data_IF_720611397510
#
_entry.id   IF_720611397510
#
_cell.length_a   1.000
_cell.length_b   1.000
_cell.length_c   1.000
_cell.angle_alpha   90.00
_cell.angle_beta   90.00
_cell.angle_gamma   90.00
#
_symmetry.space_group_name_H-M   'P 1'
#
loop_
_entity.id
_entity.type
_entity.pdbx_description
1 polymer ?
#
# COMPACT_ATOMS: atom_id res chain seq x y z
N UNK A 1 -17.77 -16.92 13.59
CA UNK A 1 -16.59 -17.80 13.44
C UNK A 1 -15.69 -17.09 13.07
N UNK A 2 -14.44 -17.91 14.06
CA UNK A 2 -13.12 -17.71 13.34
C UNK A 2 -12.62 -17.78 12.09
N UNK A 3 -11.70 -16.55 11.50
CA UNK A 3 -10.89 -16.77 10.18
C UNK A 3 -9.51 -16.96 10.42
N UNK A 4 -9.85 -18.59 9.58
CA UNK A 4 -8.89 -18.61 8.92
C UNK A 4 -7.69 -18.01 7.92
N UNK A 5 -6.77 -18.00 8.17
CA UNK A 5 -5.80 -17.14 7.09
C UNK A 5 -4.76 -17.94 7.03
N UNK A 6 -4.06 -17.61 5.66
CA UNK A 6 -3.03 -18.90 5.13
C UNK A 6 -2.27 -17.20 4.23
N UNK A 7 -0.74 -17.50 4.99
CA UNK A 7 0.10 -16.47 4.50
C UNK A 7 1.09 -16.93 3.18
N UNK A 8 0.63 -16.22 2.15
CA UNK A 8 1.48 -17.12 0.78
C UNK A 8 2.80 -15.63 0.52
N UNK A 9 3.61 -16.43 1.02
CA UNK A 9 5.28 -15.20 1.05
C UNK A 9 5.42 -14.78 2.34
N UNK A 10 6.30 -14.65 2.94
CA UNK A 10 6.94 -14.34 4.19
C UNK A 10 8.37 -13.33 4.14
N UNK A 11 8.66 -13.12 2.34
CA UNK A 11 10.15 -12.39 2.18
C UNK A 11 9.54 -10.49 2.05
N UNK A 12 8.91 -10.25 2.72
CA UNK A 12 8.18 -8.83 2.49
C UNK A 12 8.31 -8.16 3.84
N UNK A 13 8.92 -6.42 4.14
CA UNK A 13 9.09 -6.09 4.87
C UNK A 13 7.82 -5.76 5.80
N UNK A 14 6.27 -5.85 5.65
CA UNK A 14 5.15 -5.60 6.32
C UNK A 14 4.78 -7.25 6.58
N UNK A 15 5.53 -8.40 6.94
CA UNK A 15 5.02 -9.62 7.43
C UNK A 15 5.01 -9.26 8.90
N UNK A 16 5.73 -8.54 10.09
CA UNK A 16 5.58 -8.27 11.09
C UNK A 16 4.08 -7.73 11.40
N UNK A 17 4.52 -6.99 10.53
CA UNK A 17 2.78 -6.04 11.00
C UNK A 17 1.82 -6.99 10.66
N UNK A 18 1.90 -7.67 9.54
CA UNK A 18 0.92 -8.74 9.34
C UNK A 18 0.84 -10.23 10.54
N UNK A 19 1.80 -10.22 10.93
CA UNK A 19 1.63 -11.16 11.79
C UNK A 19 0.98 -10.62 13.68
N UNK A 20 1.78 -9.12 13.59
CA UNK A 20 0.78 -8.73 15.05
C UNK A 20 -0.53 -8.41 14.91
N UNK A 21 -1.03 -8.08 13.80
CA UNK A 21 -2.53 -8.11 13.59
C UNK A 21 -2.81 -9.77 14.04
N UNK A 22 -2.93 -10.48 13.48
CA UNK A 22 -3.13 -11.81 13.21
C UNK A 22 -3.02 -12.15 15.05
N UNK A 23 -2.09 -11.97 15.32
CA UNK A 23 -1.92 -11.90 17.28
C UNK A 23 -3.15 -11.73 17.77
N UNK A 24 -3.28 -10.64 17.49
CA UNK A 24 -4.12 -9.17 18.26
C UNK A 24 -5.56 -9.39 18.44
N UNK A 25 -5.67 -9.94 17.24
CA UNK A 25 -7.15 -9.86 16.56
C UNK A 25 -7.78 -11.88 17.34
N UNK A 26 -8.92 -11.49 18.12
CA UNK A 26 -8.78 -12.71 18.68
C UNK A 26 -10.04 -14.05 17.65
N UNK A 27 -10.01 -13.52 16.55
CA UNK A 27 -11.25 -14.35 15.91
C UNK A 27 -10.28 -14.28 14.34
N UNK A 28 -8.82 -13.69 14.26
CA UNK A 28 -7.95 -14.65 13.33
C UNK A 28 -7.23 -15.49 13.58
N UNK A 29 -6.71 -16.40 13.06
CA UNK A 29 -6.03 -17.49 13.33
C UNK A 29 -5.03 -17.67 11.71
N UNK A 30 -3.81 -17.50 12.42
CA UNK A 30 -2.60 -18.14 10.84
C UNK A 30 -2.49 -19.67 10.98
N UNK A 31 -2.83 -20.58 9.98
CA UNK A 31 -3.30 -21.33 10.19
C UNK A 31 -2.49 -22.17 8.95
N UNK A 32 -1.91 -21.82 7.74
CA UNK A 32 -1.06 -21.95 7.35
C UNK A 32 -0.16 -20.82 6.46
N UNK A 33 1.54 -20.89 6.93
CA UNK A 33 2.14 -20.16 6.30
C UNK A 33 3.07 -21.13 4.83
N UNK A 34 3.28 -20.10 3.74
CA UNK A 34 3.78 -20.77 2.50
C UNK A 34 4.90 -19.92 2.20
N UNK A 35 6.12 -20.09 1.58
CA UNK A 35 7.49 -19.30 0.97
C UNK A 35 8.07 -20.17 -0.03
N UNK A 36 8.66 -19.96 -1.19
CA UNK A 36 8.89 -20.34 -2.09
C UNK A 36 10.46 -20.83 -1.61
N UNK A 37 10.94 -19.93 -1.08
CA UNK A 37 11.99 -19.60 0.34
C UNK A 37 11.50 -19.98 1.27
N UNK A 38 11.52 -21.60 2.03
CA UNK A 38 11.26 -21.68 3.19
C UNK A 38 12.05 -21.42 4.47
N UNK A 39 13.11 -20.69 4.20
CA UNK A 39 14.13 -19.31 4.88
C UNK A 39 13.27 -18.36 5.35
N UNK A 40 12.49 -17.55 4.25
CA UNK A 40 12.29 -16.54 4.46
C UNK A 40 10.99 -16.55 5.72
N UNK A 41 10.49 -18.06 6.03
CA UNK A 41 9.40 -17.97 6.84
C UNK A 41 10.01 -18.02 8.49
N UNK A 42 9.19 -17.13 9.03
CA UNK A 42 9.96 -16.82 10.68
C UNK A 42 9.49 -17.86 11.05
N UNK A 43 10.38 -18.29 12.34
CA UNK A 43 10.88 -19.30 13.36
C UNK A 43 9.36 -19.05 13.94
N UNK A 44 9.24 -17.83 14.60
CA UNK A 44 7.87 -17.74 15.19
C UNK A 44 6.33 -18.87 14.34
N UNK A 45 6.48 -18.66 13.09
CA UNK A 45 5.33 -19.26 13.01
C UNK A 45 6.02 -20.88 12.10
N UNK A 46 6.58 -20.93 12.03
CA UNK A 46 7.16 -22.44 11.42
C UNK A 46 6.67 -23.72 11.87
N UNK A 47 5.60 -23.74 12.48
CA UNK A 47 4.63 -24.79 12.73
C UNK A 47 3.91 -24.69 11.94
N UNK A 48 3.47 -23.21 11.36
CA UNK A 48 2.07 -23.08 10.20
C UNK A 48 2.72 -23.82 9.25
N UNK A 49 3.95 -23.81 8.60
CA UNK A 49 4.57 -24.14 7.20
C UNK A 49 4.02 -25.39 6.55
N UNK A 50 3.84 -24.81 5.34
CA UNK A 50 3.23 -26.00 4.31
C UNK A 50 4.31 -26.30 3.27
N UNK A 51 4.47 -27.49 2.69
CA UNK A 51 5.00 -27.43 1.85
C UNK A 51 4.45 -26.86 0.49
N UNK A 52 3.34 -26.25 -0.05
CA UNK A 52 2.84 -26.05 -0.80
C UNK A 52 1.82 -25.11 -0.75
N UNK A 53 1.69 -23.94 -1.71
CA UNK A 53 0.83 -23.14 -1.09
C UNK A 53 -0.72 -23.17 -1.74
N UNK A 54 -0.91 -24.29 -2.89
CA UNK A 54 -2.55 -25.01 -2.80
C UNK A 54 -2.44 -25.52 -1.56
N UNK A 55 -1.69 -26.37 -1.09
CA UNK A 55 -2.07 -26.57 0.88
C UNK A 55 -2.56 -25.78 1.92
N UNK A 56 -2.38 -24.55 1.36
CA UNK A 56 -2.28 -23.45 2.58
C UNK A 56 -3.61 -22.59 2.33
N UNK A 57 -3.95 -22.51 0.91
CA UNK A 57 -5.27 -22.02 0.27
C UNK A 57 -6.48 -22.98 0.85
N UNK A 58 -6.13 -24.59 0.48
CA UNK A 58 -7.04 -25.32 0.70
C UNK A 58 -7.27 -25.15 2.06
N UNK A 59 -6.86 -24.78 3.22
CA UNK A 59 -7.02 -25.02 4.53
C UNK A 59 -7.54 -23.41 5.49
N UNK A 60 -7.68 -22.47 4.77
CA UNK A 60 -7.74 -21.42 4.73
C UNK A 60 -9.09 -20.66 4.29
N UNK A 61 -9.84 -20.01 5.07
CA UNK A 61 -10.74 -19.12 4.55
C UNK A 61 -10.55 -17.79 3.72
N UNK A 62 -9.48 -17.29 4.35
CA UNK A 62 -9.05 -15.73 3.79
C UNK A 62 -6.88 -15.98 3.47
N UNK A 63 -6.87 -15.29 2.47
CA UNK A 63 -5.43 -15.87 2.66
C UNK A 63 -4.56 -13.77 2.26
N UNK A 64 -3.20 -13.93 2.92
CA UNK A 64 -3.04 -12.66 2.48
C UNK A 64 -1.55 -12.94 1.88
N UNK A 65 -0.97 -12.30 0.67
CA UNK A 65 -0.17 -12.54 -0.19
C UNK A 65 1.16 -11.78 0.34
N UNK A 66 1.94 -11.52 0.81
CA UNK A 66 2.96 -10.75 1.03
C UNK A 66 4.30 -11.47 0.52
N UNK A 67 4.16 -12.34 -0.70
CA UNK A 67 5.29 -12.90 -1.35
C UNK A 67 6.15 -11.78 -2.32
N UNK A 68 7.49 -12.20 -2.76
CA UNK A 68 7.88 -11.06 -4.05
C UNK A 68 7.06 -10.69 -5.19
N UNK A 69 7.11 -9.29 -5.87
CA UNK A 69 6.31 -9.06 -6.99
C UNK A 69 5.80 -9.61 -7.71
N UNK A 70 6.74 -10.57 -8.27
CA UNK A 70 7.46 -11.39 -9.75
C UNK A 70 6.33 -12.86 -9.58
N UNK A 71 6.27 -13.22 -8.34
CA UNK A 71 5.17 -14.32 -7.67
C UNK A 71 3.63 -13.71 -7.80
N UNK A 72 3.47 -12.91 -7.19
CA UNK A 72 1.87 -12.30 -6.81
C UNK A 72 1.04 -12.37 -7.81
N UNK A 73 1.19 -12.34 -9.25
CA UNK A 73 0.04 -12.68 -10.13
C UNK A 73 -0.26 -14.01 -10.11
N UNK A 74 0.97 -15.87 -9.67
CA UNK A 74 0.30 -16.79 -10.23
C UNK A 74 -0.29 -17.12 -8.44
N UNK A 75 -0.08 -16.55 -7.47
CA UNK A 75 -0.96 -16.82 -6.65
C UNK A 75 -2.10 -16.21 -6.15
N UNK A 76 -2.55 -14.85 -6.78
CA UNK A 76 -3.25 -14.41 -6.90
C UNK A 76 -4.63 -15.84 -7.59
N UNK A 77 -3.84 -15.50 -8.95
CA UNK A 77 -4.76 -16.51 -9.21
C UNK A 77 -4.93 -18.15 -9.09
N UNK A 78 -3.99 -18.79 -8.43
CA UNK A 78 -4.10 -19.93 -7.62
C UNK A 78 -5.10 -19.79 -6.23
N UNK A 79 -5.10 -18.70 -5.68
CA UNK A 79 -6.34 -18.16 -4.16
C UNK A 79 -7.72 -18.09 -5.42
N UNK A 80 -7.61 -17.11 -6.55
CA UNK A 80 -9.14 -16.50 -7.05
C UNK A 80 -9.72 -17.96 -7.43
N UNK A 81 -8.82 -19.12 -8.07
CA UNK A 81 -9.44 -20.57 -8.26
C UNK A 81 -9.63 -21.30 -6.86
N UNK A 82 -9.07 -20.86 -5.96
CA UNK A 82 -9.85 -21.84 -4.50
C UNK A 82 -11.10 -20.94 -4.09
N UNK A 83 -11.57 -19.89 -4.65
CA UNK A 83 -12.00 -19.37 -4.33
C UNK A 83 -12.17 -18.29 -2.91
N UNK A 84 -10.46 -18.44 -2.76
CA UNK A 84 -10.49 -17.78 -0.86
C UNK A 84 -10.08 -15.90 -1.40
N UNK A 85 -10.76 -15.46 -0.52
CA UNK A 85 -10.62 -14.28 -0.42
C UNK A 85 -9.02 -13.85 -0.49
N UNK A 86 -8.82 -12.43 -0.63
CA UNK A 86 -7.46 -12.39 -1.11
C UNK A 86 -7.26 -11.00 -0.22
N UNK A 87 -6.34 -10.50 0.10
CA UNK A 87 -4.92 -9.38 0.58
C UNK A 87 -3.89 -9.68 -0.06
N UNK A 88 -3.38 -8.95 -0.92
CA UNK A 88 -2.04 -8.63 -1.89
C UNK A 88 -1.27 -7.44 -1.71
N UNK A 89 -0.22 -7.75 -1.49
CA UNK A 89 0.71 -6.57 -0.82
C UNK A 89 0.83 -5.80 -2.33
N UNK A 90 1.08 -4.93 -2.43
CA UNK A 90 1.44 -3.65 -3.41
C UNK A 90 3.01 -3.85 -3.29
N UNK A 91 3.00 -3.30 -5.03
CA UNK A 91 2.26 -3.38 -6.05
C UNK A 91 1.37 -4.65 -6.49
N UNK A 92 0.36 -4.69 -7.30
CA UNK A 92 0.25 -6.39 -7.33
C UNK A 92 0.53 -7.17 -8.04
N UNK A 93 1.60 -6.42 -9.59
CA UNK A 93 2.39 -7.20 -10.29
C UNK A 93 3.74 -6.00 -10.81
N UNK A 94 4.66 -6.58 -11.51
CA UNK A 94 5.97 -5.60 -11.58
C UNK A 94 4.91 -4.06 -12.76
N UNK A 95 4.47 -4.46 -13.32
CA UNK A 95 3.66 -3.66 -14.20
C UNK A 95 2.69 -3.25 -14.54
N UNK A 96 1.66 -2.19 -14.74
CA UNK A 96 0.14 -1.86 -14.75
C UNK A 96 -0.25 -3.27 -15.50
N UNK A 97 -0.02 -3.37 -16.40
CA UNK A 97 -0.10 -4.06 -17.28
C UNK A 97 -0.11 -5.54 -16.83
N UNK A 98 0.68 -6.26 -15.85
CA UNK A 98 0.31 -7.94 -15.07
C UNK A 98 -0.59 -7.21 -13.73
N UNK A 99 -1.00 -6.26 -13.33
CA UNK A 99 -1.55 -5.57 -12.26
C UNK A 99 -3.10 -5.49 -12.47
N UNK A 100 -3.36 -5.25 -14.21
CA UNK A 100 -4.61 -5.47 -14.54
C UNK A 100 -5.42 -6.44 -15.23
N UNK A 101 -4.18 -7.39 -15.44
CA UNK A 101 -4.19 -9.41 -15.52
C UNK A 101 -4.71 -10.08 -14.31
N UNK A 102 -4.14 -9.22 -13.32
CA UNK A 102 -4.18 -9.81 -11.94
C UNK A 102 -5.76 -9.32 -11.83
N UNK A 103 -6.27 -8.28 -11.92
CA UNK A 103 -7.23 -7.59 -11.29
C UNK A 103 -8.57 -8.40 -12.49
N UNK A 104 -8.21 -8.63 -13.18
CA UNK A 104 -8.90 -9.09 -14.29
C UNK A 104 -9.19 -10.83 -14.47
N UNK A 105 -8.36 -11.48 -13.60
CA UNK A 105 -8.06 -12.89 -13.34
C UNK A 105 -8.65 -13.01 -12.33
N UNK A 106 -9.07 -12.22 -10.85
CA UNK A 106 -9.44 -12.04 -9.78
C UNK A 106 -11.19 -12.30 -10.03
N UNK A 107 -10.70 -11.20 -10.58
CA UNK A 107 -12.72 -10.64 -10.94
C UNK A 107 -13.74 -11.34 -12.01
N UNK A 108 -13.35 -12.44 -12.60
CA UNK A 108 -13.49 -13.28 -13.26
C UNK A 108 -14.22 -14.60 -12.24
N UNK A 109 -13.22 -14.64 -11.20
CA UNK A 109 -13.61 -15.84 -10.58
C UNK A 109 -14.59 -15.12 -9.47
N UNK A 110 -15.03 -13.83 -9.45
CA UNK A 110 -15.60 -13.32 -8.32
C UNK A 110 -15.26 -13.07 -6.92
N UNK A 111 -13.79 -14.10 -7.03
CA UNK A 111 -13.33 -13.99 -5.68
C UNK A 111 -12.93 -12.49 -5.00
N UNK A 112 -13.71 -12.19 -3.57
CA UNK A 112 -13.32 -10.68 -2.96
C UNK A 112 -11.85 -10.47 -2.77
N UNK A 113 -11.30 -9.63 -2.85
CA UNK A 113 -10.08 -8.99 -3.32
C UNK A 113 -9.56 -7.50 -2.89
N UNK A 114 -8.55 -7.18 -2.23
CA UNK A 114 -8.12 -6.04 -1.74
C UNK A 114 -6.76 -5.89 -2.39
N UNK A 115 -6.29 -4.64 -2.19
CA UNK A 115 -4.48 -4.77 -2.04
C UNK A 115 -4.46 -3.81 -0.81
N UNK A 116 -3.17 -4.21 -0.34
CA UNK A 116 -2.58 -3.73 1.09
C UNK A 116 -2.24 -2.58 1.18
N UNK A 117 -3.22 -1.17 0.36
CA UNK A 117 -2.66 -0.24 0.21
C UNK A 117 -3.26 0.97 1.44
N UNK A 118 -2.58 0.74 2.65
CA UNK A 118 -2.57 0.95 4.02
C UNK A 118 -3.36 1.99 4.04
N UNK A 119 -2.71 3.55 3.72
CA UNK A 119 -2.70 4.73 3.41
C UNK A 119 -4.01 5.09 3.91
N UNK A 120 -4.86 4.61 2.66
CA UNK A 120 -6.26 4.71 2.32
C UNK A 120 -7.49 4.40 3.79
N UNK A 121 -6.71 3.29 4.49
CA UNK A 121 -7.81 3.15 5.54
C UNK A 121 -7.38 3.57 7.08
N UNK A 122 -6.57 4.81 6.77
CA UNK A 122 -6.02 5.70 8.26
C UNK A 122 -7.08 6.46 8.19
N UNK A 123 -7.68 6.44 10.21
CA UNK A 123 -8.87 7.29 10.07
C UNK A 123 -8.63 9.03 9.79
N UNK A 124 -7.06 9.37 9.78
CA UNK A 124 -6.71 10.63 9.72
C UNK A 124 -6.88 11.08 8.12
N UNK A 125 -6.69 10.36 7.01
CA UNK A 125 -7.14 10.59 5.78
C UNK A 125 -8.75 10.61 5.42
N UNK A 126 -9.18 9.38 6.43
CA UNK A 126 -10.77 10.16 6.46
C UNK A 126 -11.26 11.09 6.81
N UNK A 127 -10.82 11.72 7.86
CA UNK A 127 -11.07 13.14 8.40
C UNK A 127 -10.52 14.26 7.46
N UNK A 128 -9.63 14.02 6.78
CA UNK A 128 -9.25 14.81 5.66
C UNK A 128 -10.05 15.10 4.25
N UNK A 129 -10.64 13.68 4.06
CA UNK A 129 -11.79 13.79 2.98
C UNK A 129 -12.77 14.73 3.46
N UNK A 130 -13.60 14.53 4.63
CA UNK A 130 -14.53 15.43 5.46
C UNK A 130 -14.05 16.91 5.04
N UNK A 131 -13.13 17.65 5.45
CA UNK A 131 -12.20 18.92 5.19
C UNK A 131 -12.51 19.33 3.91
N UNK A 132 -11.90 18.53 2.74
CA UNK A 132 -12.04 18.45 1.41
C UNK A 132 -13.41 18.77 0.80
N UNK A 133 -14.10 17.75 1.33
CA UNK A 133 -15.67 17.22 1.01
C UNK A 133 -16.38 18.86 1.50
N UNK A 134 -16.30 19.35 2.75
CA UNK A 134 -16.85 20.56 3.07
C UNK A 134 -15.91 22.07 2.80
N UNK A 135 -15.12 21.50 1.51
CA UNK A 135 -14.68 22.69 1.12
C UNK A 135 -13.88 23.60 2.40
N UNK A 136 -13.60 23.31 3.49
CA UNK A 136 -13.39 24.48 4.37
C UNK A 136 -11.70 25.21 4.18
N UNK A 137 -11.11 24.45 2.87
CA UNK A 137 -9.36 25.12 2.28
C UNK A 137 -10.35 26.09 1.52
N UNK A 138 -11.23 26.14 0.93
CA UNK A 138 -11.77 27.10 -0.01
C UNK A 138 -10.94 26.49 -1.45
N UNK A 139 -10.93 27.29 -2.69
CA UNK A 139 -10.14 26.63 -4.01
C UNK A 139 -8.53 26.28 -3.59
N UNK A 140 -8.33 24.73 -3.95
CA UNK A 140 -6.96 24.54 -3.34
C UNK A 140 -6.05 25.34 -4.50
N UNK A 141 -4.79 25.83 -3.63
CA UNK A 141 -3.33 26.53 -4.36
C UNK A 141 -1.82 25.90 -4.19
N UNK A 142 -2.09 24.49 -3.51
CA UNK A 142 -0.90 24.04 -3.48
C UNK A 142 -1.16 22.63 -2.46
N UNK A 143 -0.29 21.45 -3.25
CA UNK A 143 -0.34 20.59 -2.58
C UNK A 143 1.13 19.38 -2.59
N UNK A 144 1.76 18.93 -1.52
CA UNK A 144 2.66 18.44 -0.97
C UNK A 144 2.91 17.46 -0.05
N UNK A 145 2.92 15.95 -0.57
CA UNK A 145 2.97 15.09 -0.09
C UNK A 145 4.15 13.95 0.09
N UNK A 146 4.54 13.73 0.76
CA UNK A 146 5.81 12.66 1.25
C UNK A 146 5.25 10.99 1.79
N UNK A 147 6.01 10.42 1.63
CA UNK A 147 6.37 9.15 2.10
C UNK A 147 7.48 8.69 2.21
N UNK A 148 7.79 8.50 3.69
CA UNK A 148 9.80 7.80 3.89
C UNK A 148 9.94 7.10 4.35
N UNK A 149 10.92 6.31 4.37
CA UNK A 149 11.71 5.27 5.66
C UNK A 149 12.85 5.32 5.18
N UNK A 150 13.58 5.20 6.49
CA UNK A 150 15.18 4.84 6.39
C UNK A 150 15.57 3.07 6.23
N UNK A 151 14.52 2.47 5.45
CA UNK A 151 14.60 1.08 5.21
C UNK A 151 16.29 0.40 4.40
N UNK A 152 16.95 1.42 3.11
CA UNK A 152 17.81 1.34 2.56
C UNK A 152 19.05 1.46 3.32
N UNK A 153 18.57 2.37 4.42
CA UNK A 153 19.71 2.57 5.25
C UNK A 153 20.05 1.45 6.52
N UNK A 154 18.81 1.07 6.90
CA UNK A 154 18.39 0.21 8.08
C UNK A 154 18.54 -1.02 7.99
N UNK A 155 19.05 -1.46 6.59
CA UNK A 155 19.18 -2.84 6.35
C UNK A 155 17.86 -3.77 5.84
N UNK A 156 16.30 -3.34 5.72
CA UNK A 156 15.20 -4.00 5.43
C UNK A 156 15.66 -4.97 4.63
N UNK A 157 15.66 -4.34 3.15
CA UNK A 157 15.99 -4.79 2.13
C UNK A 157 17.45 -6.14 2.37
N UNK A 158 17.58 -6.47 3.22
CA UNK A 158 18.83 -7.92 3.19
C UNK A 158 18.51 -8.64 3.19
N UNK A 159 18.75 -9.96 2.96
CA UNK A 159 19.01 -11.31 3.15
C UNK A 159 17.80 -12.06 2.09
N UNK A 160 16.73 -12.22 2.93
CA UNK A 160 15.15 -12.58 2.07
C UNK A 160 14.31 -11.95 1.13
N UNK A 161 14.97 -10.49 2.05
CA UNK A 161 13.85 -9.08 0.95
C UNK A 161 14.68 -8.51 0.19
N UNK A 162 16.05 -9.22 -0.17
CA UNK A 162 16.93 -8.25 -1.32
C UNK A 162 16.01 -8.53 -2.79
N UNK A 163 15.09 -9.31 -2.86
CA UNK A 163 14.02 -8.63 -4.56
C UNK A 163 13.74 -7.53 -4.51
N UNK A 164 13.06 -6.78 -3.85
CA UNK A 164 13.20 -5.16 -3.67
C UNK A 164 14.03 -4.45 -4.13
N UNK A 165 15.31 -4.89 -4.09
CA UNK A 165 16.37 -3.92 -4.29
C UNK A 165 16.31 -4.39 -6.64
N UNK A 166 15.99 -5.56 -6.61
CA UNK A 166 15.87 -5.69 -8.07
C UNK A 166 14.82 -5.54 -8.44
N UNK A 167 14.57 -4.33 -9.56
CA UNK A 167 13.74 -3.90 -10.89
C UNK A 167 12.78 -4.74 -11.50
N UNK A 168 13.62 -6.25 -11.77
CA UNK A 168 12.69 -6.97 -12.90
C UNK A 168 12.12 -7.85 -11.81
N UNK A 169 11.97 -8.41 -10.36
CA UNK A 169 11.68 -8.92 -9.62
C UNK A 169 10.47 -7.74 -9.22
N UNK A 170 10.94 -6.46 -8.34
CA UNK A 170 10.39 -5.81 -7.63
C UNK A 170 9.38 -4.72 -9.03
N UNK A 171 9.19 -4.75 -9.79
CA UNK A 171 8.98 -3.96 -10.74
C UNK A 171 9.08 -2.37 -10.50
N UNK A 172 9.31 -1.78 -9.23
CA UNK A 172 9.69 -0.31 -9.30
C UNK A 172 10.76 -0.12 -7.92
N UNK A 173 11.57 1.01 -7.88
CA UNK A 173 12.37 1.05 -7.26
C UNK A 173 11.74 1.96 -5.92
N UNK A 174 12.34 2.16 -4.84
CA UNK A 174 12.26 3.32 -3.41
C UNK A 174 11.21 4.67 -3.81
N UNK A 175 11.36 5.23 -4.85
CA UNK A 175 9.93 6.05 -5.54
C UNK A 175 8.99 5.40 -5.84
N UNK A 176 8.67 4.52 -6.89
CA UNK A 176 7.47 3.88 -6.70
C UNK A 176 6.67 3.13 -5.82
N UNK A 177 7.57 2.16 -5.15
CA UNK A 177 7.39 1.58 -4.04
C UNK A 177 6.04 2.19 -3.11
N UNK A 178 6.92 3.38 -2.86
CA UNK A 178 6.04 4.52 -1.67
C UNK A 178 5.27 5.34 -2.53
N UNK A 179 5.54 5.60 -3.57
CA UNK A 179 4.81 6.73 -4.05
C UNK A 179 3.24 6.34 -4.79
N UNK A 180 3.18 4.74 -4.75
CA UNK A 180 1.93 3.78 -4.71
C UNK A 180 1.03 4.34 -3.94
N UNK A 181 1.70 4.44 -2.53
CA UNK A 181 0.46 5.15 -1.32
C UNK A 181 -0.12 6.36 -1.14
N UNK A 182 1.25 6.78 -1.85
CA UNK A 182 0.71 8.39 -1.38
C UNK A 182 -0.32 8.73 -2.51
N UNK A 183 -0.09 8.23 -4.25
CA UNK A 183 -1.39 8.63 -5.65
C UNK A 183 -2.33 8.04 -5.15
N UNK A 184 -2.60 6.47 -4.35
CA UNK A 184 -3.80 5.71 -3.97
C UNK A 184 -4.59 6.49 -2.98
N UNK A 185 -3.80 7.39 -1.90
CA UNK A 185 -4.16 8.05 -0.64
C UNK A 185 -4.84 9.30 -1.46
N UNK A 186 -4.54 9.95 -2.59
CA UNK A 186 -5.00 11.39 -2.85
C UNK A 186 -5.72 10.57 -3.69
N UNK A 187 -6.09 9.65 -4.58
CA UNK A 187 -6.98 9.48 -5.64
C UNK A 187 -8.16 8.61 -4.59
N UNK A 188 -7.89 8.47 -3.14
CA UNK A 188 -8.96 7.79 -2.42
C UNK A 188 -10.26 9.19 -1.61
N UNK A 189 -8.90 10.38 -1.48
CA UNK A 189 -9.45 11.94 -1.30
C UNK A 189 -10.18 12.28 -2.15
N UNK A 190 -9.93 12.12 -3.77
CA UNK A 190 -11.26 12.75 -5.01
C UNK A 190 -10.60 11.89 -6.00
N UNK A 191 -11.69 10.68 -5.89
CA UNK A 191 -11.78 10.35 -6.67
C UNK A 191 -12.53 10.62 -8.10
N UNK A 192 -13.22 11.46 -8.20
CA UNK A 192 -13.59 12.27 -9.30
C UNK A 192 -12.44 13.20 -10.31
N UNK A 193 -11.24 13.35 -8.80
CA UNK A 193 -10.33 14.13 -10.03
C UNK A 193 -8.78 13.35 -9.43
N UNK A 194 -8.59 12.12 -9.80
CA UNK A 194 -7.36 11.63 -9.55
C UNK A 194 -5.94 12.32 -9.80
N UNK A 195 -4.71 12.02 -9.10
CA UNK A 195 -3.48 13.19 -9.43
C UNK A 195 -3.42 12.05 -10.64
N UNK A 196 -2.31 13.34 -11.36
CA UNK A 196 -1.51 13.47 -12.48
C UNK A 196 0.04 14.00 -12.21
N UNK A 197 0.83 12.84 -11.89
CA UNK A 197 1.98 13.08 -12.04
C UNK A 197 3.04 13.48 -13.84
N UNK A 198 3.26 14.21 -13.73
CA UNK A 198 3.69 15.48 -15.04
C UNK A 198 5.58 14.88 -15.59
N UNK A 199 5.92 14.77 -14.25
CA UNK A 199 7.27 14.49 -14.37
C UNK A 199 8.43 13.95 -13.37
N UNK A 200 9.44 13.35 -12.82
CA UNK A 200 10.03 12.66 -11.88
C UNK A 200 11.56 12.65 -11.69
N UNK A 201 12.20 13.36 -11.08
CA UNK A 201 13.38 13.08 -10.47
C UNK A 201 13.82 11.92 -9.59
N UNK A 202 14.68 10.83 -10.27
CA UNK A 202 14.68 9.40 -9.17
C UNK A 202 16.04 9.60 -8.68
N UNK A 203 16.31 9.29 -7.77
CA UNK A 203 17.90 8.82 -6.85
C UNK A 203 17.96 7.84 -7.13
N UNK A 204 19.33 7.40 -8.11
CA UNK A 204 19.89 6.21 -8.70
C UNK A 204 20.92 5.89 -8.25
N UNK A 205 21.55 5.48 -7.19
CA UNK A 205 22.65 4.86 -6.48
C UNK A 205 24.14 4.30 -7.53
N UNK A 206 22.85 3.76 -8.93
CA UNK A 206 24.35 3.86 -9.80
C UNK A 206 23.12 2.99 -11.03
N UNK A 207 23.88 3.14 -12.26
CA UNK A 207 23.47 2.28 -13.36
C UNK A 207 23.21 0.89 -13.05
N UNK A 208 21.67 0.72 -13.67
CA UNK A 208 21.11 -0.72 -13.46
C UNK A 208 20.85 -1.16 -11.97
N UNK A 209 20.54 -0.31 -11.60
CA UNK A 209 20.20 -0.66 -9.74
C UNK A 209 18.88 0.41 -9.85
N UNK A 210 18.05 -0.31 -8.88
CA UNK A 210 16.77 0.46 -8.50
C UNK A 210 16.97 1.51 -7.79
N UNK A 211 16.23 2.97 -8.26
CA UNK A 211 16.37 3.85 -7.57
C UNK A 211 16.10 3.91 -5.64
N UNK A 212 16.27 4.72 -5.41
CA UNK A 212 15.90 4.34 -3.69
C UNK A 212 15.11 5.51 -3.28
N UNK A 213 14.57 6.59 -4.23
CA UNK A 213 13.82 7.29 -3.79
C UNK A 213 13.33 8.09 -5.30
N UNK A 214 13.13 9.34 -4.92
CA UNK A 214 12.35 10.47 -5.66
C UNK A 214 11.82 11.24 -5.17
N UNK A 215 11.33 12.22 -6.45
CA UNK A 215 9.95 13.52 -6.28
C UNK A 215 9.77 13.94 -7.88
N UNK A 216 8.74 13.98 -7.93
CA UNK A 216 7.54 14.33 -8.80
C UNK A 216 6.62 15.36 -8.69
N UNK A 217 6.36 15.70 -9.82
CA UNK A 217 6.10 17.05 -9.79
C UNK A 217 4.55 16.87 -10.40
N UNK A 218 3.41 16.93 -10.41
CA UNK A 218 2.12 17.08 -11.14
C UNK A 218 1.12 17.78 -10.63
N UNK A 219 -0.45 17.30 -10.74
CA UNK A 219 -1.16 18.08 -10.39
C UNK A 219 -2.42 17.44 -9.97
N UNK A 220 -3.00 18.10 -9.09
CA UNK A 220 -4.37 17.52 -8.05
C UNK A 220 -5.50 18.29 -7.62
N UNK A 221 -6.76 17.87 -8.48
CA UNK A 221 -7.99 18.73 -7.89
C UNK A 221 -7.56 20.39 -8.32
N UNK A 222 -6.84 20.57 -9.40
CA UNK A 222 -6.61 21.64 -10.05
C UNK A 222 -5.28 22.55 -9.65
N UNK A 223 -4.63 21.96 -8.45
CA UNK A 223 -3.81 22.84 -7.63
C UNK A 223 -2.02 21.69 -8.17
N UNK A 224 -1.39 22.69 -8.37
CA UNK A 224 0.48 22.21 -8.07
C UNK A 224 0.78 20.99 -7.31
N UNK A 225 1.10 20.16 -7.42
CA UNK A 225 1.14 18.64 -6.72
C UNK A 225 2.62 18.38 -6.67
N UNK A 226 3.16 18.19 -5.47
CA UNK A 226 4.68 17.70 -5.13
C UNK A 226 4.59 16.15 -4.42
N UNK A 227 4.79 14.99 -4.98
CA UNK A 227 5.44 14.36 -4.59
C UNK A 227 6.76 13.20 -4.02
N UNK A 228 6.68 12.96 -2.68
CA UNK A 228 8.30 12.79 -2.32
C UNK A 228 8.52 11.32 -2.02
N UNK A 229 9.17 10.60 -2.34
CA UNK A 229 9.09 9.26 -1.60
C UNK A 229 10.74 8.67 -1.53
N UNK A 230 11.03 8.43 -0.31
CA UNK A 230 12.45 7.27 -0.17
C UNK A 230 12.12 6.66 0.50
N UNK A 231 13.24 5.53 0.39
CA UNK A 231 13.85 4.43 1.34
C UNK A 231 15.05 4.63 2.15
N UNK A 232 15.21 6.19 1.99
CA UNK A 232 16.81 6.65 2.40
C UNK A 232 16.20 7.65 3.30
N UNK A 233 15.22 8.44 4.26
CA UNK A 233 15.00 9.45 4.30
C UNK A 233 14.57 8.90 6.43
N UNK A 234 15.84 10.62 7.23
CA UNK A 234 15.20 9.69 8.09
C UNK A 234 14.88 11.21 9.04
N UNK A 235 14.08 11.89 9.89
CA UNK A 235 13.29 10.39 10.04
C UNK A 235 12.36 10.23 8.89
N UNK A 236 12.13 9.07 8.71
CA UNK A 236 11.06 8.46 7.99
C UNK A 236 9.96 9.32 8.44
N UNK A 237 8.60 9.05 7.35
CA UNK A 237 7.14 9.26 8.09
C UNK A 237 5.92 9.79 6.78
N UNK A 238 4.75 9.67 7.38
CA UNK A 238 3.89 10.45 5.95
C UNK A 238 3.82 12.10 6.49
N UNK A 239 3.33 12.62 5.61
CA UNK A 239 3.09 13.93 5.53
C UNK A 239 2.22 14.58 4.35
N UNK A 240 0.91 15.23 4.13
CA UNK A 240 0.74 15.71 3.27
C UNK A 240 0.34 16.96 3.55
N UNK A 241 0.30 17.96 3.22
CA UNK A 241 -0.15 19.32 3.43
C UNK A 241 -0.85 19.79 2.17
N UNK A 242 -2.34 20.12 2.16
CA UNK A 242 -3.48 21.03 1.52
C UNK A 242 -3.19 22.33 1.64
N UNK A 243 -3.32 23.20 1.05
CA UNK A 243 -3.28 24.46 1.16
C UNK A 243 -4.01 25.10 -0.27
N UNK A 244 -5.24 25.87 -0.02
CA UNK A 244 -6.12 26.13 -0.23
C UNK A 244 -6.38 28.12 0.58
N UNK A 245 -6.94 28.78 -0.55
CA UNK A 245 -7.29 30.14 -0.30
C UNK A 245 -7.82 30.42 1.29
N UNK A 246 -8.28 29.28 1.96
CA UNK A 246 -9.37 29.59 3.08
C UNK A 246 -8.56 29.12 4.34
N UNK A 247 -7.68 28.07 3.76
CA UNK A 247 -6.98 27.43 4.61
C UNK A 247 -5.62 26.24 4.64
N UNK A 248 -5.04 25.84 5.38
CA UNK A 248 -4.33 24.68 5.45
C UNK A 248 -4.52 24.06 6.00
N UNK A 249 -4.29 22.38 5.38
CA UNK A 249 -4.50 20.81 6.46
C UNK A 249 -3.30 20.54 6.57
N UNK A 250 -2.57 20.21 7.62
CA UNK A 250 -1.59 19.50 7.66
C UNK A 250 -1.37 18.25 8.48
N UNK A 251 -1.36 16.73 7.48
CA UNK A 251 -1.50 15.27 8.07
C UNK A 251 -0.17 15.06 8.21
N UNK A 252 0.48 14.99 9.14
CA UNK A 252 1.46 14.28 9.83
C UNK A 252 1.28 13.03 10.61
N UNK A 253 1.98 11.84 9.89
CA UNK A 253 1.50 10.56 11.24
C UNK A 253 0.70 10.72 11.68
N UNK A 254 -0.54 10.98 11.07
CA UNK A 254 -1.62 10.34 12.08
C UNK A 254 -2.47 11.60 12.45
N UNK A 255 -1.57 12.38 12.81
CA UNK A 255 -1.89 13.79 13.42
C UNK A 255 -2.64 14.79 12.29
N UNK A 256 -3.76 15.52 12.43
CA UNK A 256 -4.06 16.22 11.06
C UNK A 256 -4.86 17.48 12.00
N UNK A 257 -3.75 18.68 11.06
CA UNK A 257 -3.71 20.16 11.95
C UNK A 257 -4.84 20.85 11.15
N UNK A 258 -6.23 21.57 10.79
CA UNK A 258 -6.57 22.88 10.00
C UNK A 258 -6.18 23.84 10.47
N UNK A 259 -5.28 24.32 9.90
CA UNK A 259 -5.55 25.97 10.29
C UNK A 259 -6.20 26.53 9.50
N UNK A 260 -6.50 27.46 9.48
CA UNK A 260 -7.76 28.53 8.77
C UNK A 260 -7.36 30.10 9.03
N UNK A 261 -6.09 30.83 9.79
CA UNK A 261 -5.70 31.62 9.79
C UNK A 261 -6.38 32.67 10.80
N UNK A 262 -6.89 32.19 11.85
CA UNK A 262 -7.49 32.72 12.48
C UNK A 262 -7.98 31.66 13.75
N UNK A 263 -7.07 32.31 15.07
CA UNK A 263 -7.05 31.09 16.04
C UNK A 263 -6.09 30.12 16.27
N UNK A 264 -6.08 29.60 17.02
CA UNK A 264 -5.81 27.96 17.40
C UNK A 264 -5.94 27.03 16.15
N UNK A 265 -5.30 26.43 15.75
CA UNK A 265 -5.78 25.35 14.69
C UNK A 265 -6.31 24.19 14.94
N UNK A 266 -6.90 24.00 14.52
CA UNK A 266 -7.88 22.67 14.79
C UNK A 266 -7.23 21.55 14.46
N UNK A 267 -7.06 20.51 15.64
CA UNK A 267 -6.29 19.39 15.64
C UNK A 267 -7.28 17.79 15.78
N UNK A 268 -7.33 16.94 15.54
CA UNK A 268 -6.79 15.78 15.62
C UNK A 268 -5.94 14.89 15.73
N UNK A 269 -6.16 13.74 16.29
CA UNK A 269 -5.07 12.76 16.37
C UNK A 269 -5.72 11.39 16.30
N UNK A 270 -4.98 11.27 15.65
CA UNK A 270 -5.16 9.59 15.20
C UNK A 270 -3.95 8.42 15.29
N UNK A 271 -4.40 6.59 14.93
CA UNK A 271 -2.86 6.11 15.25
C UNK A 271 -1.83 6.77 13.76
N UNK A 272 -0.82 6.86 14.23
CA UNK A 272 0.63 6.36 12.87
C UNK A 272 0.08 5.30 11.70
N UNK A 273 0.66 6.13 10.25
CA UNK A 273 0.50 4.85 9.39
C UNK A 273 1.05 3.55 9.62
N UNK A 274 0.65 2.73 9.56
CA UNK A 274 0.60 0.85 9.62
C UNK A 274 0.42 0.22 9.31
N UNK A 275 0.98 -0.91 7.81
CA UNK A 275 0.87 -1.76 7.01
C UNK A 275 -0.56 -2.76 7.94
N UNK A 276 -0.82 -2.92 9.22
CA UNK A 276 -1.27 -3.63 9.60
C UNK A 276 -2.65 -2.89 9.51
N UNK A 277 -3.04 -2.19 9.08
CA UNK A 277 -4.35 -1.25 9.01
C UNK A 277 -4.92 -1.58 7.89
N UNK A 278 -4.39 -2.14 6.54
CA UNK A 278 -4.89 -3.05 5.27
C UNK A 278 -4.89 -4.56 5.99
N UNK A 279 -4.85 -5.00 6.49
CA UNK A 279 -5.17 -6.35 6.96
C UNK A 279 -6.42 -6.39 8.35
N UNK A 280 -6.11 -4.94 9.12
CA UNK A 280 -7.49 -5.11 9.78
C UNK A 280 -9.11 -4.68 8.97
N UNK A 281 -8.34 -3.52 7.68
CA UNK A 281 -9.49 -3.59 7.29
C UNK A 281 -9.93 -4.89 6.01
N UNK A 282 -9.00 -5.73 5.81
CA UNK A 282 -9.56 -6.72 5.34
C UNK A 282 -10.44 -8.17 5.80
N UNK A 283 -9.90 -7.73 7.23
CA UNK A 283 -10.66 -8.59 8.28
C UNK A 283 -12.14 -8.22 8.87
N UNK A 284 -12.52 -6.93 8.39
CA UNK A 284 -13.39 -6.12 8.94
C UNK A 284 -14.25 -6.60 7.82
N UNK A 285 -13.89 -6.53 6.19
CA UNK A 285 -14.61 -6.76 5.01
C UNK A 285 -14.83 -8.23 5.31
N UNK A 286 -14.12 -9.19 5.97
CA UNK A 286 -15.03 -10.75 6.10
C UNK A 286 -15.42 -10.84 7.08
N UNK A 287 -15.78 -9.93 7.60
CA UNK A 287 -16.71 -10.17 8.93
C UNK A 287 -18.26 -9.57 8.64
N UNK A 288 -18.27 -8.79 7.76
CA UNK A 288 -18.73 -7.88 7.01
C UNK A 288 -19.63 -8.39 5.94
N UNK A 289 -18.66 -9.44 5.59
CA UNK A 289 -19.56 -9.97 4.16
C UNK A 289 -19.47 -8.50 2.73
N UNK A 290 -18.65 -7.81 3.28
CA UNK A 290 -19.31 -6.84 2.20
C UNK A 290 -17.42 -6.10 1.56
N UNK A 291 -17.31 -6.77 0.37
CA UNK A 291 -16.16 -6.26 -0.30
C UNK A 291 -16.45 -4.75 -1.28
N UNK A 292 -15.47 -3.67 -1.55
CA UNK A 292 -15.90 -2.89 -2.55
C UNK A 292 -16.11 -4.36 -4.02
N UNK A 293 -16.71 -3.53 -4.84
CA UNK A 293 -16.70 -4.31 -6.32
C UNK A 293 -15.65 -4.06 -7.41
N UNK A 294 -14.92 -2.87 -6.85
CA UNK A 294 -13.87 -2.36 -7.93
C UNK A 294 -12.75 -3.22 -7.18
N UNK A 295 -12.59 -4.11 -6.43
CA UNK A 295 -11.76 -5.14 -6.40
C UNK A 295 -10.38 -4.56 -6.02
N UNK A 296 -9.40 -4.92 -7.14
CA UNK A 296 -7.89 -4.54 -6.98
C UNK A 296 -7.84 -3.19 -8.07
N UNK A 297 -9.22 -2.88 -8.45
CA UNK A 297 -8.95 -1.62 -10.00
C UNK A 297 -8.34 -0.40 -8.99
N UNK A 298 -8.40 -0.03 -8.12
CA UNK A 298 -7.86 1.34 -6.97
C UNK A 298 -6.09 0.90 -7.13
N UNK A 299 -5.92 -0.04 -6.98
CA UNK A 299 -3.80 -0.70 -6.81
C UNK A 299 -3.46 -0.24 -8.53
N UNK A 300 -4.35 -0.86 -9.54
CA UNK A 300 -3.77 -0.96 -10.87
C UNK A 300 -3.75 0.50 -11.31
N UNK A 301 -4.83 1.06 -10.95
CA UNK A 301 -4.70 2.78 -11.30
C UNK A 301 -3.89 3.52 -10.77
N UNK A 302 -3.61 3.61 -9.19
CA UNK A 302 -2.42 4.43 -8.72
C UNK A 302 -1.17 3.91 -9.47
N UNK A 303 -1.02 2.32 -9.97
CA UNK A 303 0.28 1.48 -10.40
C UNK A 303 0.83 2.46 -11.75
N UNK A 304 -0.63 2.42 -12.74
CA UNK A 304 -0.68 3.11 -13.57
C UNK A 304 -0.16 4.64 -13.64
N UNK A 305 -0.69 5.08 -12.87
CA UNK A 305 -0.10 6.49 -12.58
C UNK A 305 1.17 6.71 -12.64
N UNK A 306 1.82 5.90 -11.50
CA UNK A 306 3.07 5.95 -10.96
C UNK A 306 4.28 5.76 -11.94
N UNK A 307 4.13 4.26 -12.63
CA UNK A 307 4.65 3.59 -14.10
C UNK A 307 5.01 4.48 -15.06
N UNK A 308 3.33 5.13 -15.59
CA UNK A 308 3.86 6.64 -16.67
C UNK A 308 4.96 7.39 -15.86
N UNK A 309 4.93 8.18 -15.34
CA UNK A 309 5.80 9.19 -14.54
C UNK A 309 7.19 8.18 -14.66
N UNK A 310 7.50 7.27 -14.16
CA UNK A 310 8.58 6.76 -13.81
C UNK A 310 9.36 6.70 -15.61
N UNK A 311 8.48 5.92 -16.32
CA UNK A 311 8.97 5.39 -17.27
C UNK A 311 9.30 6.47 -18.55
N UNK A 312 9.07 8.19 -18.31
CA UNK A 312 9.61 9.47 -18.77
C UNK A 312 10.64 10.26 -18.07
N UNK A 313 10.87 9.53 -16.98
CA UNK A 313 12.73 9.83 -15.99
C UNK A 313 13.78 9.14 -16.48
#
# INVERSE_FOLDING_TARGET
MPIDVALLGCAHPHVPDVLGVLASEPDLRLIAAWDADRSAIPAAIAGAAVSRAETALRRANATVICAPTDQRPALCAQAARAGTPILVEKPVGRTAAEARAVAREVGRSRTPAMAALFLRELPALARLAGVLRERLLGRLAGVSAALTHPGMVDGWFDGPRAWMRNPERAGFGGFGDLALHVVDALAALRADEPPVLHAVALDRPGAGRADIGGTALGTWAGAPLTVRASWAARPGGLELVVTGAAGTATLRDGVLELDRGAGEPERWVGPPPDAGEAVRAFANRLRARRFPRDGLEPAVQAQAMVEAAVRVA
#
